data_IF_077898080822
#
_entry.id   IF_077898080822
#
_cell.length_a   1.000
_cell.length_b   1.000
_cell.length_c   1.000
_cell.angle_alpha   90.00
_cell.angle_beta   90.00
_cell.angle_gamma   90.00
#
_symmetry.space_group_name_H-M   'P 1'
#
loop_
_entity.id
_entity.type
_entity.pdbx_description
1 polymer ?
#
# COMPACT_ATOMS: atom_id res chain seq x y z
N UNK A 1 -4.28 -3.12 17.12
CA UNK A 1 -3.28 -2.37 17.62
C UNK A 1 -2.40 -3.43 16.05
N UNK A 2 -2.81 -3.52 15.21
CA UNK A 2 -2.56 -4.40 13.94
C UNK A 2 -1.77 -4.09 13.00
N UNK A 3 -1.34 -2.55 13.04
CA UNK A 3 -0.06 -1.91 12.43
C UNK A 3 1.19 -1.94 12.94
N UNK A 4 0.91 -1.46 14.35
CA UNK A 4 2.34 -1.89 15.43
C UNK A 4 2.45 -3.15 15.66
N UNK A 5 2.01 -4.26 15.10
CA UNK A 5 2.24 -6.10 15.07
C UNK A 5 3.26 -5.84 13.71
N UNK A 6 2.17 -5.16 12.54
CA UNK A 6 2.79 -5.14 11.67
C UNK A 6 3.92 -4.53 11.49
N UNK A 7 4.39 -3.09 11.76
CA UNK A 7 5.80 -2.94 11.93
C UNK A 7 6.84 -3.97 12.47
N UNK A 8 6.35 -4.24 13.75
CA UNK A 8 7.68 -5.37 14.02
C UNK A 8 7.75 -6.48 13.52
N UNK A 9 7.24 -6.73 12.64
CA UNK A 9 6.96 -7.69 11.10
C UNK A 9 7.80 -7.51 10.39
N UNK A 10 7.60 -6.31 9.66
CA UNK A 10 8.01 -5.99 8.53
C UNK A 10 9.65 -5.61 8.40
N UNK A 11 9.97 -5.33 10.28
CA UNK A 11 11.45 -5.00 10.53
C UNK A 11 12.38 -6.09 10.08
N UNK A 12 11.48 -7.21 10.41
CA UNK A 12 12.35 -8.61 10.31
C UNK A 12 12.16 -9.67 9.26
N UNK A 13 11.31 -9.72 8.62
CA UNK A 13 10.82 -10.06 7.55
C UNK A 13 10.65 -9.64 5.91
N UNK A 14 10.33 -7.94 5.97
CA UNK A 14 10.31 -7.03 4.83
C UNK A 14 11.34 -6.71 4.89
N UNK A 15 12.67 -6.31 4.20
CA UNK A 15 13.76 -5.53 4.96
C UNK A 15 13.46 -4.23 3.73
N UNK A 16 13.47 -2.68 3.53
CA UNK A 16 13.33 -2.17 2.58
C UNK A 16 14.09 -2.52 1.13
N UNK A 17 14.81 -2.80 1.11
CA UNK A 17 15.62 -3.56 -0.25
C UNK A 17 14.40 -4.48 -1.32
N UNK A 18 13.73 -5.46 -0.37
CA UNK A 18 12.59 -5.99 -0.98
C UNK A 18 11.50 -5.24 -1.12
N UNK A 19 11.17 -4.00 -0.61
CA UNK A 19 10.26 -3.02 -0.89
C UNK A 19 10.75 -2.18 -1.76
N UNK A 20 12.19 -2.04 -2.01
CA UNK A 20 12.44 -1.51 -3.63
C UNK A 20 12.31 -2.11 -4.99
N UNK A 21 12.60 -3.22 -4.37
CA UNK A 21 12.78 -4.46 -5.77
C UNK A 21 11.46 -4.44 -6.22
N UNK A 22 10.42 -4.74 -5.56
CA UNK A 22 8.91 -4.84 -5.79
C UNK A 22 9.13 -3.72 -6.30
N UNK A 23 8.35 -2.57 -6.08
CA UNK A 23 8.32 -0.92 -6.36
C UNK A 23 9.00 -0.80 -8.11
N UNK A 24 10.20 -1.46 -8.23
CA UNK A 24 10.65 -1.03 -9.75
C UNK A 24 10.02 -2.20 -10.84
N UNK A 25 9.75 -3.33 -10.02
CA UNK A 25 8.65 -4.02 -10.89
C UNK A 25 7.68 -3.86 -11.16
N UNK A 26 6.93 -3.09 -10.18
CA UNK A 26 5.73 -2.69 -10.52
C UNK A 26 5.82 -1.22 -11.52
N UNK A 27 6.74 -0.43 -11.35
CA UNK A 27 6.69 1.26 -12.04
C UNK A 27 7.19 0.58 -13.94
N UNK A 28 8.01 -1.07 -13.92
CA UNK A 28 8.42 -1.80 -15.02
C UNK A 28 6.97 -1.91 -15.71
N UNK A 29 5.83 -2.78 -14.94
CA UNK A 29 4.45 -3.08 -14.89
C UNK A 29 3.13 -1.97 -15.94
N UNK A 30 3.44 -0.63 -15.23
CA UNK A 30 2.70 0.51 -15.17
C UNK A 30 3.50 1.12 -16.71
N UNK A 31 4.70 1.14 -16.89
CA UNK A 31 5.17 1.61 -18.19
C UNK A 31 4.34 0.76 -19.03
N UNK A 32 4.95 -0.52 -19.45
CA UNK A 32 4.82 -1.80 -20.14
C UNK A 32 3.31 -1.70 -20.02
N UNK A 33 2.12 -1.33 -19.23
CA UNK A 33 1.05 -1.18 -19.67
C UNK A 33 0.59 0.14 -20.14
N UNK A 34 1.30 0.97 -19.79
CA UNK A 34 1.11 2.49 -20.74
C UNK A 34 1.31 2.36 -22.16
N UNK A 35 2.29 1.46 -22.30
CA UNK A 35 2.84 1.08 -24.00
C UNK A 35 1.76 0.77 -24.77
N UNK A 36 1.14 -0.54 -24.07
CA UNK A 36 0.27 -1.10 -24.51
C UNK A 36 -1.15 -0.44 -24.84
N UNK A 37 -1.57 0.56 -24.06
CA UNK A 37 -2.77 1.30 -24.25
C UNK A 37 -2.73 1.82 -25.13
N UNK A 38 -1.67 2.35 -25.33
CA UNK A 38 -1.58 3.76 -26.12
C UNK A 38 -1.59 2.83 -27.41
N UNK A 39 -1.09 1.66 -27.72
CA UNK A 39 -0.93 0.51 -29.01
C UNK A 39 -2.11 0.25 -29.68
N UNK A 40 -3.39 0.25 -28.86
CA UNK A 40 -4.79 -0.46 -29.11
C UNK A 40 -5.57 0.12 -30.20
N UNK A 41 -5.51 -0.64 -31.13
CA UNK A 41 -6.35 -0.32 -32.25
C UNK A 41 -7.50 -0.13 -32.08
N UNK A 42 -8.07 -1.43 -31.32
CA UNK A 42 -9.39 -1.23 -31.24
C UNK A 42 -10.52 -0.07 -30.35
N UNK A 43 -9.51 0.58 -29.00
CA UNK A 43 -10.32 1.64 -28.73
C UNK A 43 -10.22 2.95 -28.94
N UNK A 44 -10.91 4.08 -29.12
CA UNK A 44 -11.22 4.98 -29.59
C UNK A 44 -9.96 6.11 -28.92
N UNK A 45 -9.67 7.16 -29.43
CA UNK A 45 -8.58 7.71 -28.64
C UNK A 45 -9.17 8.73 -27.46
N UNK A 46 -10.25 8.99 -27.28
CA UNK A 46 -10.91 9.78 -26.10
C UNK A 46 -11.02 8.59 -25.01
N UNK A 47 -11.29 7.20 -25.13
CA UNK A 47 -11.38 6.36 -23.95
C UNK A 47 -9.64 5.99 -23.81
N UNK A 48 -9.05 6.08 -24.62
CA UNK A 48 -7.48 5.52 -24.57
C UNK A 48 -7.05 6.75 -23.42
N UNK A 49 -7.44 8.27 -23.67
CA UNK A 49 -6.72 9.44 -22.86
C UNK A 49 -8.03 8.85 -21.37
N UNK A 50 -8.67 8.86 -21.24
CA UNK A 50 -9.34 8.06 -19.92
C UNK A 50 -9.21 6.72 -18.91
N UNK A 51 -8.70 6.33 -19.64
CA UNK A 51 -7.55 4.98 -19.45
C UNK A 51 -6.05 5.14 -18.75
N UNK A 52 -5.63 6.44 -19.77
CA UNK A 52 -4.60 6.45 -19.27
C UNK A 52 -3.96 7.06 -17.77
N UNK A 53 -5.61 8.20 -17.66
CA UNK A 53 -5.65 9.04 -16.38
C UNK A 53 -6.35 8.34 -15.54
N UNK A 54 -6.50 7.27 -15.26
CA UNK A 54 -6.97 5.98 -14.18
C UNK A 54 -5.57 5.46 -14.05
N UNK A 55 -4.75 4.76 -15.46
CA UNK A 55 -3.54 4.56 -14.56
C UNK A 55 -2.63 5.15 -13.58
N UNK A 56 -2.39 6.38 -14.18
CA UNK A 56 -1.87 7.56 -13.72
C UNK A 56 -2.48 7.98 -12.41
N UNK A 57 -3.66 7.77 -12.30
CA UNK A 57 -3.80 7.89 -10.43
C UNK A 57 -3.71 7.02 -9.65
N UNK A 58 -3.26 5.63 -10.01
CA UNK A 58 -3.36 4.05 -9.27
C UNK A 58 -2.30 4.63 -8.07
N UNK A 59 -2.75 4.49 -7.01
CA UNK A 59 -2.11 4.34 -5.66
C UNK A 59 -1.52 3.19 -5.14
N UNK A 60 -0.06 2.79 -5.75
CA UNK A 60 0.51 1.69 -5.15
C UNK A 60 0.77 1.37 -3.93
N UNK A 61 0.67 0.32 -3.07
CA UNK A 61 1.24 0.10 -2.02
C UNK A 61 1.65 -0.76 -1.95
N UNK A 62 3.01 -0.81 -1.67
CA UNK A 62 4.11 -1.99 -1.32
C UNK A 62 4.56 -2.17 -0.45
N UNK A 63 4.20 -3.51 0.51
CA UNK A 63 4.74 -4.41 2.09
C UNK A 63 4.11 -3.14 2.84
N UNK A 64 4.90 -2.34 3.34
CA UNK A 64 3.96 -1.42 4.27
C UNK A 64 3.70 0.66 3.77
N UNK A 65 3.00 1.11 5.05
CA UNK A 65 3.15 2.41 4.91
C UNK A 65 4.38 2.71 5.46
N UNK A 66 4.39 4.39 4.88
CA UNK A 66 5.97 5.21 5.31
C UNK A 66 5.17 5.81 6.25
N UNK A 67 4.16 5.56 6.68
CA UNK A 67 3.94 6.29 7.95
C UNK A 67 3.20 5.35 8.92
N UNK A 68 3.22 5.20 9.87
CA UNK A 68 2.70 3.99 11.02
C UNK A 68 1.24 5.00 11.88
N UNK A 69 0.59 4.59 12.69
CA UNK A 69 -0.50 5.10 13.98
C UNK A 69 0.49 4.70 14.75
N UNK A 70 0.17 6.36 15.40
CA UNK A 70 0.90 6.16 17.11
C UNK A 70 0.16 5.97 17.78
N UNK A 71 0.28 4.98 18.87
CA UNK A 71 -0.97 4.22 19.71
C UNK A 71 -0.32 5.19 21.21
N UNK A 72 0.08 6.28 21.20
CA UNK A 72 0.18 7.01 22.30
C UNK A 72 -0.75 7.52 23.87
N UNK A 73 -2.19 7.14 23.37
CA UNK A 73 -3.05 7.76 23.94
C UNK A 73 -3.85 5.88 24.82
N UNK A 74 -3.58 5.12 23.81
CA UNK A 74 -3.80 3.98 24.39
C UNK A 74 -3.50 3.06 25.60
N UNK A 75 -4.30 3.51 26.47
CA UNK A 75 -4.11 2.57 27.88
C UNK A 75 -4.30 0.87 27.98
N UNK A 76 -2.99 0.20 27.77
CA UNK A 76 -3.11 -1.14 28.09
C UNK A 76 -2.59 -1.71 29.51
N UNK A 77 -3.77 -2.74 30.22
CA UNK A 77 -3.69 -2.85 31.48
C UNK A 77 -3.61 -4.06 31.77
N UNK A 78 -2.74 -5.29 31.44
CA UNK A 78 -2.76 -6.94 32.10
C UNK A 78 -3.89 -7.35 33.50
N UNK A 79 -4.21 -8.57 32.21
CA UNK A 79 -5.50 -8.63 33.27
C UNK A 79 -6.71 -8.24 32.97
N UNK A 80 -6.75 -6.96 32.43
CA UNK A 80 -8.10 -6.66 32.10
C UNK A 80 -7.96 -6.65 30.49
N UNK A 81 -8.82 -7.50 30.06
CA UNK A 81 -9.02 -7.89 28.47
C UNK A 81 -10.59 -7.27 27.91
N UNK A 82 -11.45 -6.94 28.80
CA UNK A 82 -12.42 -6.33 28.31
C UNK A 82 -12.30 -4.83 28.65
N UNK A 83 -11.88 -3.90 29.19
CA UNK A 83 -11.29 -2.58 29.66
C UNK A 83 -10.14 -2.37 28.58
N UNK A 84 -9.04 -3.06 28.41
CA UNK A 84 -8.70 -3.26 27.08
C UNK A 84 -9.03 -2.71 25.93
N UNK A 85 -10.53 -3.30 25.54
CA UNK A 85 -11.39 -3.88 24.41
C UNK A 85 -12.02 -2.27 24.09
N UNK A 86 -12.92 -2.12 25.63
CA UNK A 86 -13.53 -0.78 25.37
C UNK A 86 -12.38 0.87 25.53
N UNK A 87 -11.01 0.43 26.12
CA UNK A 87 -10.34 1.77 25.59
C UNK A 87 -9.92 1.80 24.48
N UNK A 88 -9.63 0.48 23.41
CA UNK A 88 -9.53 0.91 22.14
C UNK A 88 -10.26 0.80 20.95
N UNK A 89 -11.82 1.41 21.60
CA UNK A 89 -12.73 2.03 20.33
C UNK A 89 -12.74 3.43 20.59
#
# INVERSE_FOLDING_TARGET
MGQAVGQLYTQRYFPPETKRRAQAMVEGLIAAYKARLSALAWMSPQTKIKALAKLDSLEIGVGYPDNWVVYSTLNVERGDALGNLCRAE
#
